data_IF_481809300874
#
_entry.id   IF_481809300874
#
_cell.length_a   1.000
_cell.length_b   1.000
_cell.length_c   1.000
_cell.angle_alpha   90.00
_cell.angle_beta   90.00
_cell.angle_gamma   90.00
#
_symmetry.space_group_name_H-M   'P 1'
#
loop_
_entity.id
_entity.type
_entity.pdbx_description
1 polymer ?
#
# COMPACT_ATOMS: atom_id res chain seq x y z
N UNK A 1 -31.16 -31.29 33.18
CA UNK A 1 -31.25 -30.37 31.47
C UNK A 1 -32.11 -29.79 31.58
N UNK A 2 -32.35 -28.82 31.32
CA UNK A 2 -33.25 -27.41 31.02
C UNK A 2 -34.07 -27.69 29.43
N UNK A 3 -34.77 -27.34 28.64
CA UNK A 3 -35.67 -27.99 27.45
C UNK A 3 -36.54 -26.24 27.30
N UNK A 4 -36.55 -25.26 26.34
CA UNK A 4 -37.01 -24.66 26.28
C UNK A 4 -37.40 -24.92 24.43
N UNK A 5 -38.85 -24.78 24.12
CA UNK A 5 -39.87 -24.95 22.83
C UNK A 5 -40.01 -23.67 22.49
N UNK A 6 -39.95 -22.88 20.96
CA UNK A 6 -40.88 -22.43 20.46
C UNK A 6 -41.27 -22.79 19.22
N UNK A 7 -42.48 -22.64 19.22
CA UNK A 7 -43.66 -23.68 18.14
C UNK A 7 -42.95 -24.81 17.91
N UNK A 8 -42.51 -25.70 19.24
CA UNK A 8 -42.86 -27.44 18.84
C UNK A 8 -41.43 -27.56 18.05
N UNK A 9 -40.45 -26.66 18.18
CA UNK A 9 -39.21 -26.27 18.01
C UNK A 9 -37.71 -26.23 19.43
N UNK A 10 -37.21 -26.79 19.44
CA UNK A 10 -36.20 -26.93 20.77
C UNK A 10 -35.72 -25.50 20.65
N UNK A 11 -35.78 -24.83 21.36
CA UNK A 11 -34.84 -23.40 21.45
C UNK A 11 -33.49 -23.26 21.70
N UNK A 12 -33.34 -23.95 23.04
CA UNK A 12 -32.06 -24.36 23.61
C UNK A 12 -31.90 -25.61 24.84
N UNK A 13 -30.78 -25.90 25.09
CA UNK A 13 -30.23 -27.12 25.71
C UNK A 13 -28.69 -27.05 26.42
N UNK A 14 -28.97 -27.31 28.09
CA UNK A 14 -28.05 -27.07 28.43
C UNK A 14 -28.03 -27.92 29.81
N UNK A 15 -26.90 -27.84 30.39
CA UNK A 15 -26.43 -28.42 32.18
C UNK A 15 -26.53 -26.98 32.88
N UNK A 16 -27.31 -26.83 34.30
CA UNK A 16 -26.85 -26.45 34.88
C UNK A 16 -26.28 -27.15 36.40
N UNK A 17 -24.97 -26.61 37.03
CA UNK A 17 -24.42 -26.98 38.20
C UNK A 17 -24.73 -26.02 39.24
N UNK A 18 -25.28 -26.06 40.39
CA UNK A 18 -25.07 -25.51 41.32
C UNK A 18 -25.99 -23.96 41.40
N UNK A 19 -26.97 -23.76 39.97
CA UNK A 19 -28.07 -22.84 39.45
C UNK A 19 -26.91 -22.08 38.42
N UNK A 20 -25.73 -22.11 37.88
CA UNK A 20 -24.67 -21.88 36.97
C UNK A 20 -24.71 -22.57 35.77
N UNK A 21 -24.90 -22.17 34.40
CA UNK A 21 -24.56 -22.56 33.09
C UNK A 21 -23.04 -23.42 33.34
N UNK A 22 -23.07 -24.57 32.94
CA UNK A 22 -22.24 -25.19 32.58
C UNK A 22 -21.76 -26.39 31.22
N UNK A 23 -21.03 -27.11 31.28
CA UNK A 23 -20.91 -28.11 30.35
C UNK A 23 -21.53 -27.60 28.54
N UNK A 24 -21.92 -28.06 27.84
CA UNK A 24 -22.47 -27.90 26.14
C UNK A 24 -23.58 -27.28 26.49
N UNK A 25 -23.72 -26.05 25.65
CA UNK A 25 -24.88 -25.65 25.62
C UNK A 25 -24.81 -25.40 24.27
N UNK A 26 -26.43 -25.52 23.64
CA UNK A 26 -26.52 -25.28 22.27
C UNK A 26 -27.99 -24.86 21.96
N UNK A 27 -28.04 -23.67 20.94
CA UNK A 27 -28.97 -22.90 20.80
C UNK A 27 -29.57 -23.65 19.05
N UNK A 28 -30.63 -23.54 18.64
CA UNK A 28 -31.24 -23.24 17.63
C UNK A 28 -32.30 -22.37 17.23
N UNK A 29 -32.08 -22.05 15.43
CA UNK A 29 -33.26 -21.68 15.35
C UNK A 29 -34.62 -21.96 15.07
N UNK A 30 -35.37 -21.13 14.79
CA UNK A 30 -36.80 -21.70 14.70
C UNK A 30 -37.35 -22.67 13.85
N UNK A 31 -35.93 -22.67 12.86
CA UNK A 31 -36.31 -23.67 11.61
C UNK A 31 -35.79 -25.12 12.07
N UNK A 32 -35.05 -25.32 13.43
CA UNK A 32 -34.58 -26.24 14.01
C UNK A 32 -32.95 -26.41 13.74
N UNK A 33 -32.38 -25.68 12.81
CA UNK A 33 -30.98 -25.68 12.46
C UNK A 33 -30.29 -25.13 13.81
N UNK A 34 -29.25 -25.28 13.62
CA UNK A 34 -28.16 -25.11 14.96
C UNK A 34 -27.83 -23.60 14.87
N UNK A 35 -27.67 -23.17 16.03
CA UNK A 35 -27.68 -21.79 15.60
C UNK A 35 -26.09 -21.06 16.15
N UNK A 36 -26.03 -21.32 17.66
CA UNK A 36 -24.61 -21.83 18.16
C UNK A 36 -24.59 -23.14 18.86
N UNK A 37 -23.42 -23.58 19.33
CA UNK A 37 -22.86 -24.57 20.68
C UNK A 37 -21.46 -24.03 21.00
N UNK A 38 -21.52 -24.25 22.41
CA UNK A 38 -20.01 -23.99 23.14
C UNK A 38 -20.26 -24.56 24.51
N UNK A 39 -18.86 -24.40 25.12
CA UNK A 39 -19.22 -24.61 26.43
C UNK A 39 -18.86 -23.62 27.51
N UNK A 40 -19.81 -23.87 28.58
CA UNK A 40 -19.60 -22.94 29.64
C UNK A 40 -19.10 -23.27 30.99
N UNK A 41 -18.41 -22.61 31.85
CA UNK A 41 -17.78 -22.86 33.15
C UNK A 41 -17.97 -22.11 33.57
N UNK A 42 -19.38 -22.10 35.34
CA UNK A 42 -19.09 -21.42 35.63
C UNK A 42 -20.14 -20.12 35.10
N UNK A 43 -21.21 -20.08 34.19
CA UNK A 43 -21.64 -18.65 33.90
C UNK A 43 -20.83 -18.44 32.36
N UNK A 44 -19.89 -19.03 32.57
CA UNK A 44 -18.58 -17.76 31.78
C UNK A 44 -17.97 -18.96 30.10
N UNK A 45 -18.74 -18.71 28.93
CA UNK A 45 -18.09 -19.18 27.90
C UNK A 45 -16.32 -19.59 27.87
N UNK A 46 -16.59 -20.76 27.44
CA UNK A 46 -14.72 -21.42 27.59
C UNK A 46 -14.81 -22.65 26.85
N UNK A 47 -13.35 -22.80 25.80
CA UNK A 47 -13.31 -23.60 25.00
C UNK A 47 -13.61 -22.68 23.75
N UNK A 48 -14.26 -23.81 22.52
CA UNK A 48 -14.56 -23.40 21.31
C UNK A 48 -16.18 -23.12 21.62
N UNK A 49 -16.47 -21.78 20.65
CA UNK A 49 -17.98 -21.80 20.46
C UNK A 49 -18.36 -22.18 18.81
N UNK A 50 -18.88 -22.74 18.38
CA UNK A 50 -19.48 -22.20 16.81
C UNK A 50 -20.53 -21.44 16.81
N UNK A 51 -20.65 -20.87 15.60
CA UNK A 51 -21.71 -20.29 15.25
C UNK A 51 -21.97 -20.50 14.16
N UNK A 52 -23.59 -21.11 13.35
CA UNK A 52 -23.93 -21.45 12.20
C UNK A 52 -25.56 -20.27 11.23
N UNK A 53 -24.86 -20.66 10.41
CA UNK A 53 -25.93 -19.88 9.39
C UNK A 53 -27.48 -20.80 9.52
N UNK A 54 -28.24 -19.88 8.89
CA UNK A 54 -29.61 -20.32 8.66
C UNK A 54 -29.85 -21.73 7.50
N UNK A 55 -28.63 -22.22 6.90
CA UNK A 55 -28.37 -22.88 6.63
C UNK A 55 -27.65 -24.63 6.85
N UNK A 56 -27.18 -23.90 8.32
CA UNK A 56 -26.37 -25.21 9.01
C UNK A 56 -25.05 -25.17 8.92
N UNK A 57 -24.70 -23.98 7.81
CA UNK A 57 -22.87 -23.99 7.51
C UNK A 57 -22.44 -23.61 8.39
N UNK A 58 -21.18 -23.46 9.06
CA UNK A 58 -20.10 -22.90 10.07
C UNK A 58 -20.06 -21.45 9.41
N UNK A 59 -20.70 -20.70 10.41
CA UNK A 59 -20.14 -18.76 10.15
C UNK A 59 -19.45 -17.82 10.63
N UNK A 60 -19.19 -18.74 12.37
CA UNK A 60 -17.93 -18.08 12.93
C UNK A 60 -17.82 -18.81 14.11
N UNK A 61 -16.21 -18.99 14.48
CA UNK A 61 -15.64 -20.32 15.17
C UNK A 61 -15.58 -19.11 16.12
N UNK A 62 -15.05 -19.12 17.59
CA UNK A 62 -14.25 -18.48 18.42
C UNK A 62 -13.82 -18.79 19.68
N UNK A 63 -12.81 -18.95 20.06
CA UNK A 63 -12.11 -19.48 21.01
C UNK A 63 -12.20 -19.10 22.30
N UNK A 64 -12.93 -19.57 23.46
CA UNK A 64 -13.03 -18.08 24.86
C UNK A 64 -12.18 -19.04 26.06
N UNK A 65 -11.69 -18.70 26.87
CA UNK A 65 -11.20 -19.08 28.24
C UNK A 65 -12.06 -17.87 28.85
N UNK A 66 -12.72 -18.07 30.27
CA UNK A 66 -13.30 -17.66 31.27
C UNK A 66 -14.02 -16.28 30.96
N UNK A 67 -14.69 -16.49 29.94
CA UNK A 67 -15.44 -15.67 28.91
C UNK A 67 -14.77 -14.40 28.06
N UNK A 68 -13.94 -14.77 28.10
CA UNK A 68 -12.97 -13.79 27.12
C UNK A 68 -12.33 -14.11 25.81
N UNK A 69 -12.33 -14.03 24.59
CA UNK A 69 -12.28 -14.34 23.92
C UNK A 69 -10.41 -14.51 23.89
N UNK A 70 -9.98 -15.89 23.47
CA UNK A 70 -8.29 -16.11 24.13
C UNK A 70 -8.41 -17.44 23.21
N UNK A 71 -7.81 -17.33 22.02
CA UNK A 71 -7.18 -18.01 21.07
C UNK A 71 -7.43 -17.30 19.61
N UNK A 72 -8.03 -18.73 18.66
CA UNK A 72 -8.24 -18.45 17.53
C UNK A 72 -10.03 -17.76 17.53
N UNK A 73 -10.30 -16.98 16.34
CA UNK A 73 -11.35 -16.44 15.86
C UNK A 73 -11.43 -16.77 14.27
N UNK A 74 -12.58 -17.29 13.71
CA UNK A 74 -12.74 -17.24 12.48
C UNK A 74 -14.10 -16.94 11.46
N UNK A 75 -14.32 -16.08 10.72
CA UNK A 75 -15.69 -15.92 9.89
C UNK A 75 -15.17 -16.32 8.93
N UNK A 76 -16.79 -17.31 8.37
CA UNK A 76 -16.19 -17.62 7.07
C UNK A 76 -17.74 -17.01 6.39
N UNK A 77 -17.04 -16.91 4.89
CA UNK A 77 -17.86 -16.42 3.92
C UNK A 77 -19.10 -17.60 3.71
N UNK A 78 -18.37 -18.46 3.56
CA UNK A 78 -19.28 -19.26 2.87
C UNK A 78 -18.44 -21.16 3.73
N UNK A 79 -18.60 -22.35 3.44
CA UNK A 79 -18.10 -23.29 4.12
C UNK A 79 -16.59 -23.91 3.94
N UNK A 80 -16.09 -23.11 2.51
CA UNK A 80 -15.21 -23.36 2.44
C UNK A 80 -14.15 -21.96 1.97
N UNK A 81 -14.64 -20.83 2.35
CA UNK A 81 -14.29 -19.77 2.28
C UNK A 81 -14.21 -19.06 3.30
N UNK A 82 -12.76 -18.82 3.88
CA UNK A 82 -12.84 -17.92 5.00
C UNK A 82 -12.92 -16.46 4.72
N UNK A 83 -13.57 -15.99 5.36
CA UNK A 83 -13.46 -13.75 5.43
C UNK A 83 -12.83 -13.46 6.63
N UNK A 84 -12.10 -14.10 7.70
CA UNK A 84 -10.95 -13.46 8.26
C UNK A 84 -11.33 -14.37 9.82
N UNK A 85 -9.76 -14.41 10.16
CA UNK A 85 -9.62 -15.14 10.81
C UNK A 85 -8.32 -14.18 12.04
N UNK A 86 -8.48 -14.21 13.12
CA UNK A 86 -7.92 -13.14 13.93
C UNK A 86 -7.15 -14.55 15.42
N UNK A 87 -6.48 -13.95 16.01
CA UNK A 87 -5.82 -14.32 17.27
C UNK A 87 -6.07 -13.33 18.46
N UNK A 88 -6.44 -13.69 20.23
CA UNK A 88 -6.78 -13.28 20.82
C UNK A 88 -5.72 -13.70 21.99
N UNK A 89 -5.84 -13.06 22.64
CA UNK A 89 -5.50 -13.42 24.28
C UNK A 89 -5.89 -12.20 25.01
N UNK A 90 -6.83 -12.96 26.10
CA UNK A 90 -7.76 -12.34 27.70
C UNK A 90 -8.54 -11.02 26.47
N UNK A 91 -9.44 -11.19 25.38
CA UNK A 91 -9.85 -10.40 25.16
C UNK A 91 -9.63 -9.33 23.72
N UNK A 92 -8.53 -9.29 23.87
CA UNK A 92 -7.35 -8.17 23.37
C UNK A 92 -6.60 -9.57 21.80
N UNK A 93 -6.86 -8.47 20.37
CA UNK A 93 -5.72 -8.65 19.72
C UNK A 93 -4.03 -9.21 19.85
N UNK A 94 -4.15 -10.32 19.52
CA UNK A 94 -2.77 -10.70 20.11
C UNK A 94 -2.11 -11.96 19.18
N UNK A 95 -1.74 -11.67 18.04
CA UNK A 95 -1.24 -12.11 16.84
C UNK A 95 -1.59 -11.87 15.35
N UNK A 96 -1.59 -12.54 14.52
CA UNK A 96 -2.11 -12.29 13.31
C UNK A 96 -3.47 -12.03 13.02
N UNK A 97 -3.65 -10.98 12.51
CA UNK A 97 -5.21 -10.80 11.75
C UNK A 97 -5.19 -11.08 10.36
N UNK A 98 -5.76 -11.72 9.70
CA UNK A 98 -6.14 -12.24 8.45
C UNK A 98 -7.07 -11.93 7.62
N UNK A 99 -7.12 -11.57 6.45
CA UNK A 99 -8.38 -11.26 5.68
C UNK A 99 -8.60 -11.30 4.03
N UNK A 100 -8.99 -11.92 4.09
CA UNK A 100 -9.61 -12.97 2.82
C UNK A 100 -10.82 -12.15 1.63
N UNK A 101 -10.54 -11.79 0.74
CA UNK A 101 -11.39 -11.81 -0.62
C UNK A 101 -11.63 -12.36 -1.33
N UNK A 102 -12.69 -13.01 -2.19
CA UNK A 102 -12.94 -13.87 -2.95
C UNK A 102 -11.95 -15.33 -2.86
N UNK A 103 -11.56 -15.59 -1.80
CA UNK A 103 -10.79 -16.68 -1.24
C UNK A 103 -9.57 -16.66 -1.60
N UNK A 104 -9.16 -15.15 -1.87
CA UNK A 104 -7.57 -15.00 -1.32
C UNK A 104 -7.17 -14.27 -0.38
N UNK A 105 -6.02 -14.17 0.19
CA UNK A 105 -5.76 -13.33 0.85
C UNK A 105 -5.44 -12.02 0.67
N UNK A 106 -6.32 -10.95 1.33
CA UNK A 106 -6.18 -9.56 1.59
C UNK A 106 -4.99 -9.02 1.63
N UNK A 107 -5.38 -8.95 3.47
CA UNK A 107 -4.25 -8.78 3.74
C UNK A 107 -4.05 -9.49 5.16
N UNK A 108 -2.80 -9.38 5.97
CA UNK A 108 -2.15 -9.73 6.98
C UNK A 108 -1.60 -8.45 7.70
N UNK A 109 -1.92 -8.73 9.26
CA UNK A 109 -1.64 -7.72 10.55
C UNK A 109 -1.56 -8.16 11.76
N UNK A 110 -0.01 -8.34 11.92
CA UNK A 110 0.45 -9.05 13.29
C UNK A 110 -0.48 -7.85 14.54
N UNK A 111 -0.81 -8.08 15.69
CA UNK A 111 -1.65 -7.48 16.55
C UNK A 111 -0.56 -8.03 18.00
N UNK A 112 -0.23 -6.83 19.03
CA UNK A 112 -0.13 -7.30 20.54
C UNK A 112 -0.57 -6.19 20.86
N UNK A 113 -1.74 -7.03 22.07
CA UNK A 113 -2.78 -5.95 22.71
C UNK A 113 -3.37 -5.20 22.33
N UNK A 114 -3.72 -5.41 20.65
CA UNK A 114 -4.99 -4.32 20.48
C UNK A 114 -3.96 -3.47 19.13
N UNK A 115 -2.97 -3.29 19.30
CA UNK A 115 -1.61 -2.38 18.62
C UNK A 115 -0.96 -3.47 17.71
N UNK A 116 -1.37 -2.79 16.47
CA UNK A 116 -0.22 -3.39 15.05
C UNK A 116 0.84 -3.52 15.77
N UNK A 117 1.38 -4.72 15.96
CA UNK A 117 3.40 -5.16 16.25
C UNK A 117 3.41 -6.02 15.71
N UNK A 118 4.64 -6.36 14.71
CA UNK A 118 5.28 -7.19 13.90
C UNK A 118 4.90 -6.89 12.49
N UNK A 119 5.22 -8.22 11.81
CA UNK A 119 5.18 -8.22 10.31
C UNK A 119 3.41 -8.07 10.09
N UNK A 120 3.67 -7.54 8.64
CA UNK A 120 2.46 -7.00 8.10
C UNK A 120 2.32 -7.56 6.19
N UNK A 121 1.90 -7.92 5.58
CA UNK A 121 1.62 -8.29 4.09
C UNK A 121 0.12 -7.93 4.01
N UNK A 122 0.79 -7.46 2.55
CA UNK A 122 -0.92 -7.06 1.58
C UNK A 122 -0.63 -7.70 0.46
N UNK A 123 -1.68 -8.18 0.11
CA UNK A 123 -1.33 -9.01 -1.59
C UNK A 123 -2.42 -8.68 -2.50
N UNK A 124 -1.66 -8.60 -4.00
CA UNK A 124 -2.35 -8.34 -5.01
C UNK A 124 -4.23 -8.90 -5.30
N UNK A 125 -5.37 -8.28 -5.39
CA UNK A 125 -6.33 -8.58 -5.32
C UNK A 125 -6.53 -9.53 -6.49
N UNK A 126 -7.05 -10.81 -5.83
CA UNK A 126 -7.68 -12.19 -6.44
C UNK A 126 -6.37 -12.76 -7.06
N UNK A 127 -5.22 -12.57 -5.98
CA UNK A 127 -3.96 -13.45 -6.41
C UNK A 127 -3.52 -13.88 -4.65
N UNK A 128 -2.38 -14.68 -5.03
CA UNK A 128 -1.59 -15.24 -3.53
C UNK A 128 -0.12 -14.48 -4.24
N UNK A 129 0.29 -13.12 -5.05
CA UNK A 129 1.61 -12.74 -5.01
C UNK A 129 1.45 -11.54 -3.74
N UNK A 130 2.41 -11.32 -3.79
CA UNK A 130 2.65 -10.10 -2.34
C UNK A 130 2.68 -8.70 -3.09
N UNK A 131 2.02 -7.98 -2.64
CA UNK A 131 2.18 -6.49 -3.16
C UNK A 131 3.47 -5.77 -2.22
N UNK A 132 2.76 -6.08 -1.07
CA UNK A 132 3.81 -4.99 -0.07
C UNK A 132 3.75 -5.98 1.13
N UNK A 133 5.04 -6.20 1.74
CA UNK A 133 5.10 -6.31 3.39
C UNK A 133 6.26 -5.74 4.02
N UNK A 134 6.05 -5.52 5.26
CA UNK A 134 6.94 -4.87 6.24
C UNK A 134 6.94 -5.51 7.58
N UNK A 135 6.99 -3.92 8.35
CA UNK A 135 7.12 -4.21 9.84
C UNK A 135 6.31 -3.28 11.03
N UNK A 136 5.01 -3.66 11.55
CA UNK A 136 5.04 -1.96 12.35
C UNK A 136 5.73 -2.59 13.74
N UNK A 137 5.95 -1.42 14.49
CA UNK A 137 5.97 -1.30 15.55
C UNK A 137 5.21 0.13 16.42
N UNK A 138 4.79 -0.16 17.68
CA UNK A 138 3.62 0.90 18.26
C UNK A 138 2.52 1.16 17.07
N UNK A 139 2.44 0.67 16.49
CA UNK A 139 1.20 0.74 15.21
C UNK A 139 0.87 1.38 14.29
N UNK A 140 2.49 2.21 13.83
CA UNK A 140 3.17 2.47 13.05
C UNK A 140 4.06 1.28 12.07
N UNK A 141 4.23 1.98 10.53
CA UNK A 141 5.63 1.33 10.08
C UNK A 141 7.03 1.16 10.20
N UNK A 142 7.93 0.57 10.88
CA UNK A 142 9.26 1.06 11.07
C UNK A 142 9.96 -0.43 10.46
N UNK A 143 11.09 0.19 10.48
CA UNK A 143 12.08 -0.75 10.08
C UNK A 143 11.87 -1.17 8.17
N UNK A 144 12.20 -2.33 7.40
CA UNK A 144 12.32 -2.88 6.10
C UNK A 144 10.83 -3.25 5.78
N UNK A 145 10.87 -2.10 4.33
CA UNK A 145 9.24 -2.43 3.18
C UNK A 145 10.27 -2.56 2.65
N UNK A 146 9.21 -4.04 1.65
CA UNK A 146 9.64 -4.33 0.63
C UNK A 146 8.26 -4.35 -0.70
N UNK A 147 8.35 -3.59 -1.85
CA UNK A 147 6.80 -3.59 -2.47
C UNK A 147 7.20 -4.48 -3.60
N UNK A 148 6.64 -5.25 -4.24
CA UNK A 148 6.73 -6.21 -5.53
C UNK A 148 5.83 -6.05 -6.74
N UNK A 149 5.79 -5.48 -7.52
CA UNK A 149 4.93 -6.07 -9.19
C UNK A 149 4.11 -7.29 -8.65
N UNK A 150 3.07 -7.03 -9.83
CA UNK A 150 2.03 -7.89 -9.96
C UNK A 150 2.63 -9.71 -10.54
N UNK A 151 3.39 -9.32 -10.99
CA UNK A 151 4.65 -10.93 -11.60
C UNK A 151 5.48 -11.28 -10.14
N UNK A 152 5.51 -10.65 -9.08
CA UNK A 152 6.23 -11.13 -8.04
C UNK A 152 7.58 -9.90 -8.34
N UNK A 153 7.94 -9.72 -9.59
CA UNK A 153 9.83 -8.84 -9.08
C UNK A 153 9.20 -8.13 -8.39
N UNK A 154 10.33 -7.39 -7.58
CA UNK A 154 10.84 -6.35 -6.55
C UNK A 154 10.47 -5.44 -7.45
N UNK A 155 9.70 -4.54 -6.84
CA UNK A 155 9.69 -3.08 -7.30
C UNK A 155 10.29 -2.18 -6.65
N UNK A 156 10.72 -2.05 -5.05
CA UNK A 156 11.00 -1.13 -4.77
C UNK A 156 11.71 -1.58 -3.33
N UNK A 157 12.01 -0.93 -2.11
CA UNK A 157 12.77 -1.45 -1.03
C UNK A 157 13.08 -0.39 -0.10
N UNK A 158 12.93 -0.29 1.12
CA UNK A 158 13.58 0.73 1.91
C UNK A 158 13.32 0.41 3.13
N UNK A 159 13.67 1.74 4.53
CA UNK A 159 13.30 1.34 5.39
C UNK A 159 12.27 2.40 5.88
N UNK A 160 11.40 2.49 7.04
CA UNK A 160 10.58 3.40 7.72
C UNK A 160 11.46 3.63 8.83
N UNK A 161 11.03 4.61 9.41
CA UNK A 161 11.01 5.29 10.82
C UNK A 161 10.20 5.95 10.96
N UNK A 162 9.65 5.83 12.12
CA UNK A 162 8.66 6.65 12.65
C UNK A 162 7.28 6.70 11.54
N UNK A 163 7.12 5.80 10.65
CA UNK A 163 5.83 5.99 9.57
C UNK A 163 6.39 6.35 8.82
N UNK A 164 7.89 6.73 8.68
CA UNK A 164 7.90 7.85 6.85
C UNK A 164 9.46 7.14 6.49
N UNK A 165 9.14 6.88 5.17
CA UNK A 165 10.29 6.61 4.43
C UNK A 165 11.75 7.57 4.81
N UNK A 166 13.07 6.63 5.51
CA UNK A 166 13.65 6.96 6.04
C UNK A 166 15.13 6.61 5.10
N UNK A 167 16.24 7.18 4.67
CA UNK A 167 17.58 6.87 4.09
C UNK A 167 17.15 6.54 2.68
N UNK A 168 18.42 5.62 2.12
CA UNK A 168 17.85 5.77 0.70
C UNK A 168 16.92 4.41 0.19
N UNK A 169 15.78 4.74 -0.58
CA UNK A 169 15.42 3.54 -1.10
C UNK A 169 15.64 3.24 -2.46
N UNK A 170 16.08 1.81 -2.90
CA UNK A 170 16.13 1.07 -4.09
C UNK A 170 14.86 0.79 -5.09
N UNK A 171 14.75 1.06 -6.29
CA UNK A 171 14.05 1.37 -7.22
C UNK A 171 14.29 -0.06 -7.70
N UNK A 172 13.68 -0.74 -9.02
CA UNK A 172 13.61 -2.24 -9.31
C UNK A 172 12.45 -1.45 -10.78
N UNK A 173 12.96 -1.62 -12.15
CA UNK A 173 11.65 -2.17 -13.38
C UNK A 173 11.21 -3.59 -13.48
N UNK A 174 10.38 -3.99 -13.67
CA UNK A 174 9.63 -4.95 -14.30
C UNK A 174 10.56 -6.26 -14.92
N UNK A 175 11.52 -5.50 -14.98
CA UNK A 175 12.45 -6.70 -15.74
C UNK A 175 13.60 -7.19 -14.44
N UNK A 176 13.58 -6.47 -13.21
CA UNK A 176 14.33 -6.65 -12.02
C UNK A 176 15.49 -6.20 -11.96
N UNK A 177 16.16 -5.48 -12.98
CA UNK A 177 16.93 -4.72 -13.26
C UNK A 177 16.84 -3.05 -12.27
N UNK A 178 17.99 -2.54 -11.76
CA UNK A 178 18.13 -1.86 -10.88
C UNK A 178 17.93 -0.18 -11.61
N UNK A 179 16.86 0.09 -11.18
CA UNK A 179 16.12 2.01 -12.11
C UNK A 179 17.41 2.95 -11.33
N UNK A 180 16.66 3.22 -10.06
CA UNK A 180 17.63 4.04 -9.27
C UNK A 180 17.55 3.99 -8.06
N UNK A 181 18.24 4.61 -7.08
CA UNK A 181 17.84 4.98 -5.62
C UNK A 181 17.41 6.57 -5.52
N UNK A 182 16.92 6.56 -4.39
CA UNK A 182 16.42 7.79 -4.18
C UNK A 182 16.74 7.87 -2.58
N UNK A 183 17.03 9.42 -2.40
CA UNK A 183 17.74 9.40 -0.52
C UNK A 183 16.82 10.44 -0.08
N UNK A 184 15.86 9.94 0.64
CA UNK A 184 15.19 9.86 1.70
C UNK A 184 15.34 11.07 2.71
N UNK A 185 16.60 11.25 3.15
CA UNK A 185 16.97 11.72 4.29
C UNK A 185 17.00 11.02 6.01
N UNK A 186 17.13 11.35 6.74
CA UNK A 186 16.54 11.29 7.98
C UNK A 186 15.74 12.14 8.90
N UNK A 187 14.82 12.00 9.51
CA UNK A 187 13.98 12.99 9.72
C UNK A 187 13.22 14.25 8.69
N UNK A 188 13.59 14.00 8.01
CA UNK A 188 13.23 15.26 6.96
C UNK A 188 11.66 15.21 6.55
N UNK A 189 11.11 16.03 6.69
CA UNK A 189 9.61 16.31 6.60
C UNK A 189 8.68 15.87 5.09
N UNK A 190 7.81 14.97 4.88
CA UNK A 190 7.39 14.94 3.91
C UNK A 190 5.86 15.85 3.86
N UNK A 191 6.09 16.10 2.80
CA UNK A 191 4.40 17.10 2.17
C UNK A 191 4.32 16.69 0.90
N UNK A 192 2.89 16.60 0.54
CA UNK A 192 1.96 16.61 -1.00
C UNK A 192 2.66 17.72 -1.41
N UNK A 193 2.64 17.62 -2.76
CA UNK A 193 2.53 18.73 -3.61
C UNK A 193 1.42 20.08 -3.56
N UNK A 194 0.41 19.25 -3.61
CA UNK A 194 -1.10 20.00 -3.16
C UNK A 194 -1.02 20.92 -2.00
N UNK A 195 0.08 20.61 -0.60
CA UNK A 195 0.07 21.58 0.23
C UNK A 195 1.27 22.57 -0.07
N UNK A 196 1.73 22.67 -0.95
CA UNK A 196 2.10 23.38 -1.48
C UNK A 196 2.42 24.93 -2.21
N UNK A 197 3.15 25.88 -2.18
CA UNK A 197 2.94 27.11 -3.45
C UNK A 197 4.08 27.16 -3.63
N UNK A 198 4.04 27.02 -4.76
CA UNK A 198 5.99 27.90 -5.37
C UNK A 198 5.63 29.00 -6.19
N UNK A 199 6.49 30.05 -5.35
CA UNK A 199 6.92 31.25 -6.02
C UNK A 199 7.98 31.72 -6.11
N UNK A 200 8.38 31.94 -7.24
CA UNK A 200 9.86 32.57 -7.52
C UNK A 200 10.74 31.25 -8.09
N UNK A 201 10.20 29.79 -7.87
CA UNK A 201 11.06 28.92 -8.31
C UNK A 201 11.43 28.33 -6.93
N UNK A 202 10.69 28.83 -5.84
CA UNK A 202 10.92 28.17 -4.56
C UNK A 202 9.16 28.02 -3.67
N UNK A 203 9.54 26.81 -3.05
CA UNK A 203 8.29 26.18 -2.90
C UNK A 203 8.12 26.99 -1.11
N UNK A 204 6.80 26.62 -0.70
CA UNK A 204 6.67 27.31 0.66
C UNK A 204 5.23 26.21 1.00
N UNK A 205 4.97 26.07 2.14
CA UNK A 205 3.84 25.25 2.85
C UNK A 205 2.96 26.09 2.43
N UNK A 206 1.64 26.05 2.69
CA UNK A 206 0.57 26.71 2.35
C UNK A 206 0.38 27.35 3.77
N UNK A 207 0.30 28.88 3.64
CA UNK A 207 -0.20 29.50 4.67
C UNK A 207 1.30 30.08 5.81
N UNK A 208 2.49 29.37 4.87
CA UNK A 208 3.52 30.00 6.04
C UNK A 208 4.81 30.72 4.95
N UNK A 209 5.76 31.67 5.28
CA UNK A 209 6.45 32.67 4.21
C UNK A 209 7.70 31.80 4.83
N UNK A 210 7.71 30.52 5.22
CA UNK A 210 9.52 29.74 5.19
C UNK A 210 9.72 29.17 3.88
N UNK A 211 10.80 29.15 3.48
CA UNK A 211 10.93 28.47 2.63
C UNK A 211 11.00 26.60 3.04
N UNK A 212 10.27 26.12 2.35
CA UNK A 212 10.36 24.09 2.83
C UNK A 212 11.94 23.88 2.02
N UNK A 213 12.19 23.08 3.48
CA UNK A 213 13.04 21.96 3.47
C UNK A 213 12.34 20.37 3.82
N UNK A 214 12.73 19.64 2.92
CA UNK A 214 12.24 18.18 3.20
C UNK A 214 11.76 17.14 1.94
N UNK A 215 10.83 16.20 1.95
CA UNK A 215 10.45 15.56 0.82
C UNK A 215 9.11 16.34 0.04
N UNK A 216 9.40 16.10 -1.07
CA UNK A 216 7.74 16.81 -1.84
C UNK A 216 7.35 15.38 -2.42
N UNK A 217 6.02 14.79 -2.32
CA UNK A 217 5.57 13.81 -3.11
C UNK A 217 4.03 14.56 -3.58
N UNK A 218 3.79 13.81 -4.69
CA UNK A 218 2.14 13.63 -5.40
C UNK A 218 1.91 12.10 -5.11
N UNK A 219 1.36 11.34 -4.85
CA UNK A 219 0.77 10.05 -4.97
C UNK A 219 0.32 9.54 -6.01
N UNK A 220 -0.27 8.87 -6.81
CA UNK A 220 -1.11 8.19 -7.10
C UNK A 220 -1.58 6.89 -6.94
N UNK A 221 -2.76 6.44 -7.18
CA UNK A 221 -3.19 5.20 -6.43
C UNK A 221 -2.92 3.59 -7.18
N UNK A 222 -2.62 4.29 -8.69
CA UNK A 222 -1.81 2.86 -9.20
C UNK A 222 -0.14 2.85 -9.19
N UNK A 223 0.14 3.75 -8.87
CA UNK A 223 1.72 3.69 -9.34
C UNK A 223 2.48 4.51 -8.05
N UNK A 224 1.92 4.60 -6.65
CA UNK A 224 2.25 5.27 -5.52
C UNK A 224 2.94 6.54 -5.71
N UNK A 225 3.57 7.15 -7.00
CA UNK A 225 4.17 8.53 -7.38
C UNK A 225 3.79 9.23 -8.53
N UNK A 226 3.52 9.77 -8.74
CA UNK A 226 3.52 10.96 -10.14
C UNK A 226 4.84 11.77 -9.93
N UNK A 227 5.16 12.09 -8.72
CA UNK A 227 6.09 13.14 -8.51
C UNK A 227 6.78 12.57 -7.14
N UNK A 228 8.57 12.73 -7.57
CA UNK A 228 8.96 12.47 -5.93
C UNK A 228 10.27 13.47 -5.85
N UNK A 229 10.38 13.93 -5.16
CA UNK A 229 11.41 14.99 -4.85
C UNK A 229 12.19 15.79 -3.63
N UNK A 230 12.99 16.34 -2.99
CA UNK A 230 13.98 16.69 -2.28
C UNK A 230 13.79 18.63 -2.54
N UNK A 231 13.65 18.76 -1.81
CA UNK A 231 14.08 20.47 -1.10
C UNK A 231 14.89 21.01 -0.63
N UNK A 232 15.71 21.93 -0.70
CA UNK A 232 16.27 22.84 0.64
C UNK A 232 16.24 23.93 0.13
N UNK A 233 15.94 24.74 1.37
CA UNK A 233 15.08 25.95 1.83
C UNK A 233 14.52 26.64 0.65
N UNK A 234 13.12 25.57 0.46
CA UNK A 234 12.71 25.95 -0.95
C UNK A 234 13.06 25.28 -2.42
N UNK A 235 14.09 25.56 -2.50
CA UNK A 235 14.47 25.03 -3.80
C UNK A 235 14.95 23.75 -4.23
N UNK A 236 14.69 23.55 -5.28
CA UNK A 236 15.19 21.67 -5.57
C UNK A 236 16.13 21.52 -5.57
N UNK A 237 16.67 20.41 -4.78
CA UNK A 237 18.20 19.93 -4.72
C UNK A 237 18.08 18.34 -4.09
N UNK A 238 18.73 17.79 -4.88
CA UNK A 238 19.16 16.34 -4.97
C UNK A 238 18.50 15.51 -5.86
N UNK A 239 18.06 14.36 -5.84
CA UNK A 239 17.61 13.48 -6.79
C UNK A 239 16.00 13.91 -7.37
N UNK A 240 15.62 14.17 -8.06
CA UNK A 240 14.03 14.38 -9.01
C UNK A 240 13.37 13.08 -9.94
N UNK A 241 12.12 12.68 -9.76
CA UNK A 241 11.50 11.65 -10.74
C UNK A 241 10.59 12.14 -10.77
N UNK A 242 9.57 12.10 -11.92
CA UNK A 242 8.60 12.31 -12.38
C UNK A 242 8.09 11.27 -13.08
N UNK A 243 6.60 10.66 -13.15
CA UNK A 243 6.53 10.05 -13.81
C UNK A 243 4.68 10.18 -14.74
N UNK A 244 4.61 9.74 -15.78
CA UNK A 244 3.21 10.17 -16.14
C UNK A 244 2.14 9.57 -16.08
N UNK A 245 1.16 10.35 -15.72
CA UNK A 245 -0.32 9.82 -14.98
C UNK A 245 -0.17 8.68 -15.72
N UNK A 246 -0.82 7.27 -14.58
CA UNK A 246 -1.79 6.61 -15.52
C UNK A 246 -2.93 7.07 -16.33
N UNK A 247 -3.31 6.21 -17.58
CA UNK A 247 -4.52 6.79 -17.92
C UNK A 247 -5.60 5.79 -17.12
N UNK A 248 -6.53 6.11 -16.20
CA UNK A 248 -7.54 6.17 -15.94
C UNK A 248 -8.88 7.33 -15.54
N UNK A 249 -8.04 8.26 -15.70
CA UNK A 249 -8.56 9.31 -16.02
C UNK A 249 -8.34 10.69 -16.31
N UNK A 250 -8.17 10.76 -17.13
CA UNK A 250 -8.05 12.01 -18.38
C UNK A 250 -9.72 12.63 -18.40
N UNK A 251 -10.06 13.76 -18.07
CA UNK A 251 -11.23 14.20 -18.45
C UNK A 251 -11.41 14.41 -20.25
N UNK A 252 -12.40 13.79 -20.70
CA UNK A 252 -12.36 13.92 -22.19
C UNK A 252 -12.75 15.11 -22.60
N UNK A 253 -11.66 15.66 -23.21
CA UNK A 253 -11.69 17.11 -23.86
C UNK A 253 -12.48 16.68 -25.22
N UNK A 254 -13.09 17.31 -25.08
CA UNK A 254 -14.15 17.36 -26.31
C UNK A 254 -13.12 17.82 -27.76
N UNK A 255 -12.73 16.62 -28.44
CA UNK A 255 -11.57 17.11 -29.21
C UNK A 255 -12.52 17.42 -30.99
N UNK A 256 -12.48 18.86 -30.61
CA UNK A 256 -13.18 19.09 -32.18
C UNK A 256 -11.68 18.51 -33.16
N UNK A 257 -12.99 18.10 -34.11
CA UNK A 257 -12.33 16.92 -35.52
C UNK A 257 -10.98 17.61 -35.84
N UNK A 258 -9.95 16.62 -35.72
CA UNK A 258 -8.85 16.46 -36.30
C UNK A 258 -8.36 15.24 -37.07
N UNK A 259 -8.21 14.83 -38.33
CA UNK A 259 -7.99 13.57 -38.48
C UNK A 259 -7.35 12.61 -37.81
N UNK A 260 -7.53 11.16 -37.70
CA UNK A 260 -7.01 10.69 -36.70
C UNK A 260 -5.72 10.74 -36.46
N UNK A 261 -4.90 10.81 -34.92
CA UNK A 261 -3.75 10.59 -34.57
C UNK A 261 -3.80 8.88 -34.66
N UNK A 262 -2.85 8.02 -34.91
CA UNK A 262 -2.19 6.40 -34.66
C UNK A 262 -3.05 6.23 -33.26
N UNK A 263 -3.19 4.89 -32.80
CA UNK A 263 -3.89 4.76 -31.92
C UNK A 263 -3.11 4.81 -30.39
N UNK A 264 -4.14 5.49 -29.48
CA UNK A 264 -3.17 5.98 -28.45
C UNK A 264 -3.22 4.75 -28.01
N UNK A 265 -1.59 4.45 -27.45
CA UNK A 265 -1.09 3.58 -26.61
C UNK A 265 -1.68 4.05 -25.06
N UNK A 266 -2.16 3.10 -24.31
CA UNK A 266 -2.66 3.74 -22.86
C UNK A 266 -1.33 3.51 -22.12
N UNK A 267 -1.57 5.09 -21.47
CA UNK A 267 -0.38 5.62 -20.97
C UNK A 267 0.24 4.15 -19.86
N UNK A 268 1.45 4.03 -19.96
CA UNK A 268 2.12 2.99 -19.15
C UNK A 268 2.02 3.72 -17.47
N UNK A 269 1.90 4.48 -17.13
CA UNK A 269 2.67 5.13 -15.76
C UNK A 269 4.08 5.18 -15.74
N UNK A 270 4.80 5.18 -16.70
CA UNK A 270 6.37 5.07 -17.21
C UNK A 270 6.87 6.24 -16.56
N UNK A 271 8.44 6.60 -16.19
CA UNK A 271 9.10 7.38 -16.00
C UNK A 271 8.94 8.96 -17.34
N UNK A 272 8.08 10.32 -16.62
CA UNK A 272 8.63 11.24 -17.67
C UNK A 272 10.23 12.14 -17.80
N UNK A 273 10.66 11.79 -16.63
CA UNK A 273 11.92 12.60 -16.74
C UNK A 273 12.76 12.47 -15.09
N UNK A 274 13.65 12.09 -14.69
CA UNK A 274 14.70 12.06 -13.75
C UNK A 274 15.93 12.61 -13.81
N UNK A 275 16.60 13.17 -12.98
CA UNK A 275 17.76 13.74 -12.88
C UNK A 275 17.72 14.70 -11.46
N UNK A 276 18.93 15.30 -11.27
CA UNK A 276 19.56 15.73 -10.60
C UNK A 276 18.88 17.51 -10.45
N UNK A 277 18.96 18.59 -9.15
CA UNK A 277 18.90 19.48 -9.20
C UNK A 277 20.26 19.89 -7.82
N UNK A 278 21.00 21.10 -8.02
CA UNK A 278 21.70 22.02 -7.21
C UNK A 278 21.14 23.32 -7.21
N UNK A 279 20.56 23.77 -5.90
CA UNK A 279 20.01 25.30 -5.85
C UNK A 279 19.02 25.64 -6.54
N UNK A 280 18.24 24.67 -7.12
CA UNK A 280 17.21 24.79 -7.93
C UNK A 280 17.16 24.62 -9.53
N UNK A 281 18.79 24.23 -10.21
CA UNK A 281 18.86 24.80 -11.05
C UNK A 281 19.18 22.76 -11.46
N UNK A 282 19.03 22.42 -12.79
CA UNK A 282 19.07 20.43 -12.99
C UNK A 282 21.15 20.85 -13.44
N UNK A 283 20.91 19.91 -12.71
CA UNK A 283 22.43 19.62 -12.32
C UNK A 283 22.76 17.79 -12.68
N UNK A 284 23.83 17.42 -12.99
CA UNK A 284 24.64 15.95 -13.13
C UNK A 284 23.15 15.10 -13.90
N UNK A 285 23.53 14.07 -14.03
CA UNK A 285 22.90 13.10 -15.20
C UNK A 285 21.39 13.29 -15.78
N UNK A 286 21.07 13.96 -16.71
CA UNK A 286 19.35 13.72 -17.24
C UNK A 286 18.50 12.53 -18.09
N UNK A 287 17.42 12.01 -17.49
CA UNK A 287 16.90 11.36 -18.67
C UNK A 287 15.33 11.61 -18.35
N UNK A 288 15.20 12.00 -19.69
CA UNK A 288 13.62 12.29 -20.37
C UNK A 288 13.11 10.78 -20.97
N UNK A 289 11.74 10.77 -21.12
CA UNK A 289 11.50 9.44 -21.85
C UNK A 289 10.21 10.35 -22.52
N UNK A 290 9.43 9.65 -23.56
CA UNK A 290 8.28 9.76 -24.12
C UNK A 290 7.43 8.28 -22.84
N UNK A 291 5.76 8.64 -23.92
CA UNK A 291 4.89 8.21 -22.77
C UNK A 291 4.71 6.24 -23.29
N UNK A 292 5.55 6.04 -24.30
CA UNK A 292 5.94 4.80 -24.34
C UNK A 292 6.66 3.95 -23.93
N UNK A 293 7.68 4.74 -22.81
CA UNK A 293 8.96 4.54 -22.01
C UNK A 293 9.95 4.32 -22.83
N UNK A 294 9.81 4.62 -24.28
CA UNK A 294 11.20 4.90 -24.99
C UNK A 294 11.97 6.21 -24.30
N UNK A 295 13.42 6.06 -24.26
CA UNK A 295 14.21 7.09 -23.97
C UNK A 295 14.45 8.64 -25.03
N UNK A 296 13.77 9.47 -24.73
CA UNK A 296 13.54 10.94 -25.49
C UNK A 296 15.01 11.63 -25.57
N UNK A 297 15.70 11.50 -24.32
CA UNK A 297 16.78 12.31 -24.47
C UNK A 297 17.74 11.87 -23.26
N UNK A 298 18.87 12.09 -22.88
CA UNK A 298 19.68 11.84 -21.60
C UNK A 298 20.96 12.65 -22.35
N UNK A 299 21.44 12.99 -21.05
CA UNK A 299 23.04 13.98 -21.15
C UNK A 299 22.94 14.42 -19.51
N UNK A 300 23.77 15.21 -19.59
CA UNK A 300 24.23 15.99 -18.12
C UNK A 300 23.88 17.18 -18.68
N UNK A 301 23.39 17.94 -17.19
CA UNK A 301 23.18 19.16 -16.63
C UNK A 301 24.62 19.66 -15.79
N UNK A 302 24.98 21.13 -16.38
CA UNK A 302 25.50 21.95 -14.81
C UNK A 302 25.43 23.41 -15.27
N UNK A 303 24.70 23.67 -13.61
CA UNK A 303 24.31 24.97 -13.48
C UNK A 303 23.16 24.88 -14.11
N UNK A 304 21.90 24.30 -14.76
CA UNK A 304 20.87 24.45 -15.47
C UNK A 304 21.21 24.38 -17.17
N UNK A 305 22.21 24.46 -17.36
CA UNK A 305 22.78 24.07 -18.48
C UNK A 305 23.00 22.99 -18.88
N UNK A 306 22.47 22.75 -20.37
CA UNK A 306 23.01 21.04 -20.67
C UNK A 306 24.53 20.99 -21.16
N UNK A 307 25.49 20.32 -20.53
CA UNK A 307 26.52 20.09 -20.88
C UNK A 307 27.28 18.72 -21.14
N UNK A 308 28.22 18.51 -22.07
CA UNK A 308 28.85 17.30 -22.16
C UNK A 308 28.07 16.00 -23.21
N UNK A 309 28.36 15.38 -23.45
CA UNK A 309 27.56 14.37 -24.15
C UNK A 309 26.13 14.35 -24.20
N UNK A 310 25.50 14.55 -25.42
CA UNK A 310 23.55 14.46 -25.44
C UNK A 310 23.15 13.45 -26.68
N UNK A 311 22.43 12.54 -25.97
CA UNK A 311 21.73 11.63 -27.31
C UNK A 311 20.30 12.29 -27.04
N UNK A 312 19.76 12.20 -28.58
CA UNK A 312 18.31 12.58 -28.51
C UNK A 312 17.57 11.23 -29.51
N UNK A 313 16.68 11.02 -29.01
CA UNK A 313 15.99 9.24 -30.27
C UNK A 313 14.39 10.42 -30.44
N UNK A 314 14.31 9.49 -31.68
CA UNK A 314 12.68 9.34 -31.94
C UNK A 314 11.39 8.19 -30.91
N UNK A 315 10.56 8.55 -31.10
CA UNK A 315 9.30 8.17 -30.67
C UNK A 315 9.70 6.38 -30.47
N UNK A 316 10.03 5.62 -31.45
CA UNK A 316 9.82 4.65 -31.57
C UNK A 316 11.40 3.98 -31.26
N UNK A 317 11.93 4.89 -30.60
CA UNK A 317 13.62 4.43 -29.63
C UNK A 317 14.94 4.26 -30.71
N UNK A 318 14.37 4.61 -32.16
CA UNK A 318 15.75 4.98 -32.81
C UNK A 318 16.69 6.42 -32.95
N UNK A 319 17.82 6.23 -32.55
CA UNK A 319 18.57 7.98 -32.51
C UNK A 319 18.69 8.53 -33.19
N UNK A 320 18.15 9.91 -32.93
CA UNK A 320 17.60 11.13 -34.09
C UNK A 320 18.74 11.68 -34.03
N UNK A 321 19.66 12.09 -32.97
CA UNK A 321 21.13 12.75 -33.14
C UNK A 321 22.11 12.15 -31.73
N UNK A 322 22.92 12.66 -31.60
CA UNK A 322 23.62 13.32 -30.98
C UNK A 322 25.12 13.88 -31.11
N UNK A 323 25.94 14.45 -29.94
CA UNK A 323 26.90 15.29 -29.77
C UNK A 323 26.94 15.70 -28.49
N UNK A 324 28.37 16.61 -28.66
CA UNK A 324 28.66 16.78 -27.39
C UNK A 324 28.36 19.09 -27.45
N UNK A 325 28.12 19.14 -26.18
CA UNK A 325 27.42 20.64 -26.02
C UNK A 325 28.42 20.52 -24.80
N UNK A 326 29.94 21.87 -25.71
CA UNK A 326 30.51 22.76 -24.55
C UNK A 326 30.21 24.18 -24.06
N UNK A 327 29.68 24.09 -22.92
CA UNK A 327 29.48 25.38 -22.54
C UNK A 327 30.67 26.48 -22.71
N UNK A 328 31.84 26.14 -23.40
CA UNK A 328 32.92 26.87 -23.96
C UNK A 328 32.31 27.88 -25.24
N UNK A 329 31.03 26.81 -25.79
CA UNK A 329 31.34 27.71 -27.14
C UNK A 329 29.67 28.49 -27.38
N UNK A 330 28.93 28.69 -26.25
CA UNK A 330 27.65 29.72 -25.63
C UNK A 330 27.69 30.82 -25.82
N UNK A 331 29.47 31.56 -26.00
CA UNK A 331 30.03 33.04 -26.11
C UNK A 331 29.89 33.73 -27.19
N UNK A 332 28.96 33.98 -28.33
CA UNK A 332 28.79 35.07 -29.35
C UNK A 332 27.44 36.43 -28.94
#
# INVERSE_FOLDING_TARGET
>A
NWWWYLNDNKEMEGYYVEGRKNGTWTWWFDNGVKQSEGNYYNDEQNGLWSYFALDGSIAEEITFTAGKRDGRSTIWLNPEEKQEEKFYKNGKLDGPSTYWVNGYRGTMTTYKSDKPEGPWVIWYPNSDQIKEQGFHQDGIKEGLTTYYYDDGTMQREGFFKEGLPDGVWTYWNKKGEKDFDFDFGTGLEHIALEDLVEREATFFKLGDDSPFTGIITQENPETDYLFLGRTKNGKKDGQWVKWFPSGKDVPEIILVEVPAPEPEVPWSGGKQEQGGFKEGQKHGKWTEWYDNEHIKSHGEYKDGIMDGYWTFYHRNGIKEKEGSLDLSLIHI
#
